data_IF_456883150364
#
_entry.id   IF_456883150364
#
_cell.length_a   1.000
_cell.length_b   1.000
_cell.length_c   1.000
_cell.angle_alpha   90.00
_cell.angle_beta   90.00
_cell.angle_gamma   90.00
#
_symmetry.space_group_name_H-M   'P 1'
#
loop_
_entity.id
_entity.type
_entity.pdbx_description
1 polymer ?
#
# COMPACT_ATOMS: atom_id res chain seq x y z
N UNK A 1 27.28 20.92 -88.46
CA UNK A 1 26.01 21.17 -87.87
C UNK A 1 25.79 20.26 -86.91
N UNK A 2 25.38 20.67 -85.68
CA UNK A 2 24.76 20.08 -84.08
C UNK A 2 25.12 18.37 -84.11
N UNK A 3 25.82 18.40 -83.35
CA UNK A 3 26.28 16.90 -82.68
C UNK A 3 25.32 17.03 -81.58
N UNK A 4 24.29 16.08 -81.61
CA UNK A 4 23.00 15.33 -81.04
C UNK A 4 23.08 14.83 -79.82
N UNK A 5 23.43 15.63 -78.54
CA UNK A 5 23.86 15.51 -77.40
C UNK A 5 23.32 13.85 -76.60
N UNK A 6 24.09 12.59 -76.02
CA UNK A 6 23.40 11.64 -75.25
C UNK A 6 22.82 12.60 -73.95
N UNK A 7 21.64 12.23 -73.98
CA UNK A 7 20.93 12.64 -72.43
C UNK A 7 21.06 11.21 -71.84
N UNK A 8 21.48 11.30 -70.44
CA UNK A 8 21.67 10.32 -69.77
C UNK A 8 21.00 9.80 -68.89
N UNK A 9 19.96 8.44 -68.98
CA UNK A 9 18.68 7.76 -68.56
C UNK A 9 19.35 8.36 -67.31
N UNK A 10 18.42 9.15 -66.68
CA UNK A 10 18.56 8.69 -64.98
C UNK A 10 17.77 7.94 -64.70
N UNK A 11 18.82 6.91 -63.75
CA UNK A 11 18.32 5.77 -63.15
C UNK A 11 17.65 6.42 -61.74
N UNK A 12 16.84 6.53 -61.61
CA UNK A 12 16.32 7.19 -59.87
C UNK A 12 17.26 5.69 -58.83
N UNK A 13 17.62 6.08 -58.44
CA UNK A 13 17.79 4.83 -57.00
C UNK A 13 16.43 4.70 -56.28
N UNK A 14 15.76 3.88 -56.80
CA UNK A 14 14.35 3.54 -55.82
C UNK A 14 15.13 2.61 -54.68
N UNK A 15 15.28 3.33 -53.42
CA UNK A 15 15.78 3.18 -52.40
C UNK A 15 14.17 3.36 -51.87
N UNK A 16 13.58 2.35 -50.95
CA UNK A 16 12.69 2.61 -50.28
C UNK A 16 12.79 3.13 -49.18
N UNK A 17 12.04 4.25 -49.16
CA UNK A 17 11.90 4.97 -47.25
C UNK A 17 11.46 3.72 -46.26
N UNK A 18 12.52 3.65 -45.86
CA UNK A 18 11.79 2.00 -44.63
C UNK A 18 11.27 2.98 -44.05
N UNK A 19 10.55 3.48 -43.62
CA UNK A 19 9.69 4.47 -42.48
C UNK A 19 9.75 3.51 -41.42
N UNK A 20 10.34 3.77 -40.22
CA UNK A 20 10.04 3.38 -39.12
C UNK A 20 8.58 2.52 -38.71
N UNK A 21 8.35 1.72 -38.49
CA UNK A 21 7.07 1.06 -37.76
C UNK A 21 6.84 1.68 -36.60
N UNK A 22 5.96 2.59 -36.60
CA UNK A 22 5.48 3.80 -35.57
C UNK A 22 5.34 2.51 -33.98
N UNK A 23 6.01 2.51 -33.28
CA UNK A 23 5.71 1.67 -31.92
C UNK A 23 4.93 1.51 -31.68
N UNK A 24 3.70 0.70 -32.21
CA UNK A 24 2.54 0.64 -31.06
C UNK A 24 3.12 1.04 -29.65
N UNK A 25 2.60 2.05 -29.02
CA UNK A 25 2.79 2.41 -27.58
C UNK A 25 2.29 1.37 -27.29
N UNK A 26 2.10 0.27 -26.46
CA UNK A 26 0.93 -0.27 -25.80
C UNK A 26 0.46 0.13 -25.07
N UNK A 27 -1.02 0.12 -25.23
CA UNK A 27 -2.19 0.85 -24.11
C UNK A 27 -1.32 1.03 -22.54
N UNK A 28 -0.89 2.26 -22.26
CA UNK A 28 -0.43 2.53 -20.63
C UNK A 28 -1.71 1.70 -20.22
N UNK A 29 -2.01 1.01 -19.58
CA UNK A 29 -2.51 -0.12 -18.84
C UNK A 29 -2.97 1.07 -17.55
N UNK A 30 -4.02 1.53 -17.22
CA UNK A 30 -4.34 2.76 -16.24
C UNK A 30 -4.03 1.74 -14.69
N UNK A 31 -2.74 1.49 -14.25
CA UNK A 31 -2.61 1.49 -12.66
C UNK A 31 -3.07 2.44 -11.90
N UNK A 32 -4.44 2.57 -11.88
CA UNK A 32 -5.12 3.45 -10.79
C UNK A 32 -5.34 2.56 -9.70
N UNK A 33 -4.60 1.82 -9.04
CA UNK A 33 -4.95 0.86 -7.93
C UNK A 33 -5.06 1.88 -6.51
N UNK A 34 -5.98 3.22 -7.19
CA UNK A 34 -6.84 3.91 -5.80
C UNK A 34 -7.52 2.62 -4.72
N UNK A 35 -6.39 1.74 -4.09
CA UNK A 35 -7.17 1.11 -2.90
C UNK A 35 -7.71 2.27 -2.25
N UNK A 36 -9.31 1.97 -2.15
CA UNK A 36 -10.60 3.03 -1.87
C UNK A 36 -9.92 3.10 -0.05
N UNK A 37 -10.07 4.30 0.20
CA UNK A 37 -9.59 4.70 1.77
C UNK A 37 -10.28 3.69 2.99
N UNK A 38 -11.78 3.65 1.99
CA UNK A 38 -12.47 2.73 3.21
C UNK A 38 -11.68 1.16 3.36
N UNK A 39 -11.48 0.83 3.08
CA UNK A 39 -10.39 -0.55 3.25
C UNK A 39 -9.73 -0.26 4.55
N UNK A 40 -8.69 0.67 4.09
CA UNK A 40 -7.70 1.07 4.99
C UNK A 40 -8.54 1.25 6.63
N UNK A 41 -9.72 2.17 6.35
CA UNK A 41 -10.98 2.51 7.70
C UNK A 41 -10.91 0.93 8.67
N UNK A 42 -11.48 0.71 7.70
CA UNK A 42 -12.00 -1.17 8.38
C UNK A 42 -10.98 -2.00 9.13
N UNK A 43 -9.92 -1.59 8.35
CA UNK A 43 -8.98 -2.17 9.31
C UNK A 43 -8.46 -1.59 10.54
N UNK A 44 -8.44 -0.16 10.29
CA UNK A 44 -8.09 0.43 11.86
C UNK A 44 -9.20 -0.04 12.67
N UNK A 45 -10.91 0.21 12.47
CA UNK A 45 -11.61 -0.55 13.55
C UNK A 45 -11.90 -1.66 13.79
N UNK A 46 -11.21 -2.72 13.07
CA UNK A 46 -11.38 -4.43 13.32
C UNK A 46 -9.87 -4.01 14.60
N UNK A 47 -9.08 -3.97 14.71
CA UNK A 47 -7.95 -3.74 15.03
C UNK A 47 -8.43 -2.91 16.99
N UNK A 48 -9.58 -2.27 16.95
CA UNK A 48 -10.27 -1.60 18.16
C UNK A 48 -10.71 -2.43 19.08
N UNK A 49 -11.55 -3.70 18.02
CA UNK A 49 -12.52 -4.81 19.14
C UNK A 49 -11.72 -5.53 19.97
N UNK A 50 -10.60 -5.70 19.63
CA UNK A 50 -9.61 -6.82 21.00
C UNK A 50 -9.43 -5.71 21.80
N UNK A 51 -9.21 -4.87 21.62
CA UNK A 51 -8.99 -3.86 22.88
C UNK A 51 -10.37 -4.20 24.38
N UNK A 52 -11.31 -3.64 24.38
CA UNK A 52 -12.43 -3.82 24.68
C UNK A 52 -12.99 -5.76 25.07
N UNK A 53 -12.27 -6.34 24.41
CA UNK A 53 -12.47 -8.06 25.01
C UNK A 53 -12.60 -8.09 26.11
N UNK A 54 -13.58 -8.92 26.52
CA UNK A 54 -14.11 -9.09 28.11
C UNK A 54 -13.69 -7.78 28.90
N UNK A 55 -13.36 -6.57 28.31
CA UNK A 55 -13.83 -5.63 29.48
C UNK A 55 -15.33 -5.09 29.51
N UNK A 56 -15.70 -4.54 30.83
CA UNK A 56 -16.58 -3.74 31.09
C UNK A 56 -16.69 -2.45 30.28
N UNK A 57 -17.74 -2.15 29.32
CA UNK A 57 -17.60 -0.77 28.53
C UNK A 57 -18.31 0.45 29.34
N UNK A 58 -17.10 0.92 30.57
CA UNK A 58 -17.44 1.87 30.96
C UNK A 58 -16.96 3.55 30.19
N UNK A 59 -17.11 4.72 30.81
CA UNK A 59 -16.59 5.68 30.38
C UNK A 59 -15.08 5.81 30.30
N UNK A 60 -14.47 5.49 31.62
CA UNK A 60 -13.08 5.27 32.10
C UNK A 60 -12.39 4.27 30.93
N UNK A 61 -12.86 2.88 31.00
CA UNK A 61 -11.96 1.89 30.12
C UNK A 61 -12.37 2.32 28.79
N UNK A 62 -13.18 2.46 28.25
CA UNK A 62 -13.09 3.59 26.93
C UNK A 62 -11.64 4.46 26.35
N UNK A 63 -11.66 5.25 27.50
CA UNK A 63 -10.94 6.40 26.98
C UNK A 63 -9.71 5.88 27.92
N UNK A 64 -9.43 5.06 28.54
CA UNK A 64 -7.62 4.29 29.10
C UNK A 64 -7.31 3.33 27.91
N UNK A 65 -8.58 2.51 27.82
CA UNK A 65 -8.34 1.48 26.20
C UNK A 65 -7.78 2.26 25.01
N UNK A 66 -8.23 3.47 24.48
CA UNK A 66 -7.97 4.40 23.69
C UNK A 66 -6.27 5.01 23.82
N UNK A 67 -6.27 5.13 24.65
CA UNK A 67 -5.25 5.62 25.44
C UNK A 67 -3.68 4.57 25.16
N UNK A 68 -4.13 3.48 25.55
CA UNK A 68 -3.18 2.83 25.48
C UNK A 68 -2.83 1.85 24.43
N UNK A 69 -4.19 2.06 23.63
CA UNK A 69 -3.81 1.30 22.23
C UNK A 69 -2.93 2.52 21.27
N UNK A 70 -3.30 3.66 21.83
CA UNK A 70 -2.56 4.57 20.72
C UNK A 70 -1.12 4.56 21.26
N UNK A 71 -0.81 4.48 22.38
CA UNK A 71 0.77 4.15 23.02
C UNK A 71 1.37 2.92 22.40
N UNK A 72 0.66 1.89 22.15
CA UNK A 72 1.21 0.64 21.90
C UNK A 72 1.30 0.47 20.26
N UNK A 73 0.35 1.23 19.35
CA UNK A 73 -0.01 1.01 18.04
C UNK A 73 1.49 2.43 17.55
N UNK A 74 1.74 3.70 18.50
CA UNK A 74 3.22 4.69 18.21
C UNK A 74 4.38 4.05 18.63
N UNK A 75 4.46 3.43 19.26
CA UNK A 75 5.18 2.87 19.89
C UNK A 75 6.05 1.27 19.28
N UNK A 76 5.66 0.97 18.20
CA UNK A 76 6.31 0.13 16.97
C UNK A 76 7.30 -0.68 17.25
N UNK A 77 7.39 -1.10 18.38
CA UNK A 77 8.76 -1.97 19.28
C UNK A 77 9.24 -3.13 17.72
N UNK A 78 9.50 -2.55 16.71
CA UNK A 78 10.07 -3.56 15.51
C UNK A 78 9.57 -4.94 14.96
N UNK A 79 9.57 -5.35 13.91
CA UNK A 79 10.81 -5.05 13.37
C UNK A 79 10.22 -4.86 11.67
N UNK A 80 10.44 -3.95 11.26
CA UNK A 80 9.92 -3.36 10.09
C UNK A 80 11.01 -4.36 9.04
N UNK A 81 12.22 -4.58 9.08
CA UNK A 81 13.45 -4.57 8.11
C UNK A 81 13.51 -6.52 8.13
N UNK A 82 12.64 -7.20 8.84
CA UNK A 82 12.45 -8.70 8.66
C UNK A 82 11.56 -9.29 7.59
N UNK A 83 10.45 -8.68 7.82
CA UNK A 83 9.30 -8.72 6.94
C UNK A 83 9.07 -8.81 5.56
N UNK A 84 10.27 -7.91 5.09
CA UNK A 84 10.50 -7.58 3.40
C UNK A 84 10.59 -8.89 2.81
N UNK A 85 10.32 -9.98 3.63
CA UNK A 85 10.21 -11.66 2.71
C UNK A 85 9.08 -11.96 2.78
N UNK A 86 8.00 -11.87 3.43
CA UNK A 86 6.45 -12.23 3.68
C UNK A 86 5.94 -11.07 3.44
N UNK A 87 5.04 -10.84 1.94
CA UNK A 87 4.32 -10.46 1.51
C UNK A 87 3.58 -8.95 2.30
N UNK A 88 4.40 -8.10 2.34
CA UNK A 88 4.64 -6.77 2.48
C UNK A 88 3.09 -5.63 3.05
N UNK A 89 2.15 -6.78 3.54
CA UNK A 89 0.80 -6.09 4.28
C UNK A 89 0.38 -7.04 5.60
N UNK A 90 0.77 -8.35 5.26
CA UNK A 90 0.34 -8.99 6.29
C UNK A 90 1.04 -8.82 7.92
N UNK A 91 1.92 -8.30 7.52
CA UNK A 91 2.72 -8.00 8.88
C UNK A 91 2.35 -6.85 9.92
N UNK A 92 1.99 -5.85 8.94
CA UNK A 92 1.62 -4.31 9.65
C UNK A 92 -0.26 -5.02 10.26
N UNK A 93 -1.22 -5.84 9.77
CA UNK A 93 -2.09 -5.91 10.51
C UNK A 93 -2.52 -6.54 11.75
N UNK A 94 -1.31 -7.76 11.56
CA UNK A 94 -0.54 -8.30 12.68
C UNK A 94 -0.22 -7.72 13.97
N UNK A 95 0.68 -6.82 13.69
CA UNK A 95 1.47 -5.79 14.57
C UNK A 95 0.32 -4.82 15.18
N UNK A 96 -0.99 -4.20 14.53
CA UNK A 96 -1.67 -2.94 14.64
C UNK A 96 -2.70 -4.54 15.40
N UNK A 97 -3.11 -5.40 15.21
CA UNK A 97 -3.61 -6.48 16.14
C UNK A 97 -2.93 -6.74 17.47
N UNK A 98 -2.08 -7.16 17.35
CA UNK A 98 -1.35 -7.26 18.77
C UNK A 98 -0.64 -6.23 19.60
N UNK A 99 -0.81 -4.85 18.90
CA UNK A 99 -0.99 -3.78 19.57
C UNK A 99 -2.19 -3.71 20.31
N UNK A 100 -3.50 -3.94 19.89
CA UNK A 100 -4.62 -4.20 20.61
C UNK A 100 -4.97 -4.99 21.69
N UNK A 101 -4.04 -6.43 21.87
CA UNK A 101 -4.42 -7.10 22.75
C UNK A 101 -3.34 -6.77 23.63
N UNK A 102 -2.50 -6.39 23.53
CA UNK A 102 -1.40 -5.79 24.43
C UNK A 102 -2.11 -4.86 25.38
N UNK A 103 -3.12 -3.96 24.80
CA UNK A 103 -3.94 -3.12 25.58
C UNK A 103 -4.62 -3.42 26.29
N UNK A 104 -5.35 -4.31 25.66
CA UNK A 104 -6.48 -5.27 26.22
C UNK A 104 -6.03 -6.18 27.90
N UNK A 105 -4.83 -6.61 27.86
CA UNK A 105 -4.05 -7.39 28.88
C UNK A 105 -3.50 -6.23 29.94
N UNK A 106 -3.46 -5.24 29.42
CA UNK A 106 -3.00 -4.08 30.36
C UNK A 106 -4.10 -3.50 31.09
N UNK A 107 -4.96 -2.92 30.37
CA UNK A 107 -6.18 -2.71 30.79
C UNK A 107 -7.36 -3.71 31.84
N UNK A 108 -6.96 -4.92 31.32
CA UNK A 108 -7.29 -5.90 32.59
C UNK A 108 -6.70 -5.74 34.00
N UNK A 109 -5.34 -5.80 33.92
CA UNK A 109 -4.39 -5.22 35.02
C UNK A 109 -4.72 -4.46 35.40
N UNK A 110 -4.79 -3.45 35.10
CA UNK A 110 -5.75 -1.59 35.56
C UNK A 110 -6.58 -2.05 36.28
N UNK A 111 -7.40 -2.84 35.64
CA UNK A 111 -9.23 -3.04 36.23
C UNK A 111 -9.17 -3.86 37.18
N UNK A 112 -8.40 -4.60 37.57
CA UNK A 112 -7.99 -6.06 38.46
C UNK A 112 -7.59 -4.96 39.84
N UNK A 113 -6.38 -4.36 39.55
CA UNK A 113 -5.63 -3.53 40.11
C UNK A 113 -6.43 -2.40 41.11
N UNK A 114 -7.31 -1.63 40.06
CA UNK A 114 -8.23 -1.01 40.50
C UNK A 114 -9.32 -1.02 41.45
N UNK A 115 -9.66 -2.27 41.51
CA UNK A 115 -10.71 -2.83 41.97
C UNK A 115 -12.56 -2.43 41.45
N UNK A 116 -12.61 -2.83 40.62
CA UNK A 116 -13.78 -1.85 40.51
C UNK A 116 -14.11 -3.57 39.78
#
# INVERSE_FOLDING_TARGET
RANQSRIPRQTHPRHPIRIPRRKKIPPQEKKNRKKDPSYIIIDEFVNIFPVFLFVPITFFTVIMGFILYRFFDVTKIYPIKELEKVKSGWGIMLDDFLSAVYANIVLHLILFFCSI
#
